data_IF_719821823910
#
_entry.id   IF_719821823910
#
_cell.length_a   1.000
_cell.length_b   1.000
_cell.length_c   1.000
_cell.angle_alpha   90.00
_cell.angle_beta   90.00
_cell.angle_gamma   90.00
#
_symmetry.space_group_name_H-M   'P 1'
#
loop_
_entity.id
_entity.type
_entity.pdbx_description
1 polymer ?
#
# COMPACT_ATOMS: atom_id res chain seq x y z
N UNK A 1 17.80 13.30 -12.74
CA UNK A 1 16.28 13.47 -11.63
C UNK A 1 17.13 12.71 -10.18
N UNK A 2 16.38 13.32 -9.52
CA UNK A 2 16.27 12.87 -8.24
C UNK A 2 15.94 11.51 -7.93
N UNK A 3 16.54 10.74 -7.08
CA UNK A 3 16.17 9.16 -7.23
C UNK A 3 14.58 9.22 -5.99
N UNK A 4 13.59 9.16 -5.74
CA UNK A 4 12.20 9.60 -5.67
C UNK A 4 12.26 8.40 -4.00
N UNK A 5 13.11 7.17 -4.36
CA UNK A 5 13.23 5.94 -3.41
C UNK A 5 14.37 6.71 -2.02
N UNK A 6 14.71 7.53 -2.50
CA UNK A 6 15.60 7.91 -0.80
C UNK A 6 14.75 9.72 -0.25
N UNK A 7 13.47 9.66 -0.66
CA UNK A 7 12.56 10.39 -0.03
C UNK A 7 12.63 10.00 1.45
N UNK A 8 12.51 10.29 2.51
CA UNK A 8 11.80 9.62 3.82
C UNK A 8 10.20 9.56 3.85
N UNK A 9 9.19 10.31 2.74
CA UNK A 9 7.89 10.57 2.58
C UNK A 9 7.54 9.12 1.58
N UNK A 10 8.33 8.64 0.71
CA UNK A 10 7.93 7.74 -0.46
C UNK A 10 8.59 6.60 0.38
N UNK A 11 9.27 6.15 1.66
CA UNK A 11 10.06 4.93 2.17
C UNK A 11 8.85 4.98 3.38
N UNK A 12 8.42 5.77 4.07
CA UNK A 12 7.13 5.47 4.33
C UNK A 12 5.98 4.71 3.95
N UNK A 13 5.80 5.47 2.97
CA UNK A 13 4.62 5.04 2.12
C UNK A 13 4.36 3.86 1.61
N UNK A 14 5.75 3.42 0.98
CA UNK A 14 6.12 1.70 0.39
C UNK A 14 6.22 0.83 1.66
N UNK A 15 6.36 0.89 3.41
CA UNK A 15 6.06 0.65 4.23
C UNK A 15 4.68 0.11 5.14
N UNK A 16 4.66 1.57 4.38
CA UNK A 16 2.48 1.17 4.63
C UNK A 16 1.81 0.70 3.41
N UNK A 17 2.22 0.36 2.81
CA UNK A 17 1.91 -0.47 1.51
C UNK A 17 1.90 -1.79 2.44
N UNK A 18 3.46 -2.07 2.24
CA UNK A 18 3.73 -3.54 2.64
C UNK A 18 3.23 -3.79 3.85
N UNK A 19 2.71 -2.88 4.71
CA UNK A 19 1.96 -3.16 5.93
C UNK A 19 0.60 -3.70 5.88
N UNK A 20 -0.39 -2.70 4.89
CA UNK A 20 -1.62 -3.02 4.70
C UNK A 20 -1.74 -4.36 3.97
N UNK A 21 -1.01 -4.76 2.99
CA UNK A 21 -0.83 -6.01 2.17
C UNK A 21 -0.65 -7.13 3.40
N UNK A 22 -0.03 -7.17 4.38
CA UNK A 22 0.24 -8.12 5.17
C UNK A 22 -1.18 -8.40 6.14
N UNK A 23 -1.62 -7.03 6.63
CA UNK A 23 -2.64 -6.92 7.50
C UNK A 23 -3.89 -7.33 6.31
N UNK A 24 -4.22 -7.01 5.31
CA UNK A 24 -5.36 -7.82 4.57
C UNK A 24 -5.40 -8.88 3.91
N UNK A 25 -3.80 -9.75 4.25
CA UNK A 25 -3.86 -11.09 3.92
C UNK A 25 -4.93 -12.22 4.45
N UNK A 26 -5.51 -11.72 5.92
CA UNK A 26 -5.94 -12.43 6.48
C UNK A 26 -7.58 -12.36 6.10
N UNK A 27 -8.10 -11.62 5.55
CA UNK A 27 -9.57 -11.09 5.24
C UNK A 27 -10.08 -12.23 4.90
N UNK A 28 -11.58 -12.28 4.94
CA UNK A 28 -12.23 -13.14 4.15
C UNK A 28 -11.85 -13.60 2.32
N UNK A 29 -12.06 -14.11 1.93
CA UNK A 29 -12.48 -14.21 0.08
C UNK A 29 -13.32 -13.75 -0.41
N UNK A 30 -14.12 -13.29 0.02
CA UNK A 30 -15.35 -12.51 -0.42
C UNK A 30 -14.67 -11.18 -0.24
N UNK A 31 -14.06 -10.60 0.44
CA UNK A 31 -13.24 -9.15 0.51
C UNK A 31 -12.31 -9.27 0.08
N UNK A 32 -11.69 -9.75 -1.37
CA UNK A 32 -10.59 -9.67 -2.09
C UNK A 32 -11.21 -8.55 -2.91
N UNK A 33 -12.02 -8.31 -3.42
CA UNK A 33 -12.63 -7.37 -4.53
C UNK A 33 -13.34 -6.16 -3.96
N UNK A 34 -13.78 -6.30 -2.52
CA UNK A 34 -14.36 -5.08 -1.64
C UNK A 34 -13.01 -4.79 -0.89
N UNK A 35 -12.71 -4.68 0.18
CA UNK A 35 -12.21 -3.80 1.45
C UNK A 35 -10.61 -4.69 1.20
N UNK A 36 -10.15 -5.44 0.79
CA UNK A 36 -9.04 -5.61 0.30
C UNK A 36 -8.27 -4.93 -1.15
N UNK A 37 -9.58 -5.04 -1.86
CA UNK A 37 -8.20 -4.20 -3.29
C UNK A 37 -8.79 -2.75 -3.22
N UNK A 38 -9.30 -2.17 -2.15
CA UNK A 38 -9.48 -0.67 -1.88
C UNK A 38 -8.56 -0.20 -1.29
N UNK A 39 -8.27 -1.04 0.19
CA UNK A 39 -6.88 -0.88 0.70
C UNK A 39 -5.55 -0.63 0.16
N UNK A 40 -5.44 -1.99 -0.47
CA UNK A 40 -3.84 -1.79 -0.82
C UNK A 40 -3.57 -1.01 -2.31
N UNK A 41 -5.00 -0.74 -2.93
CA UNK A 41 -4.87 0.64 -3.94
C UNK A 41 -4.98 1.79 -3.31
N UNK A 42 -5.19 2.12 -2.36
CA UNK A 42 -5.36 3.84 -1.73
C UNK A 42 -4.00 3.49 -0.70
N UNK A 43 -3.20 2.24 -0.50
CA UNK A 43 -2.20 2.52 -0.04
C UNK A 43 -0.96 2.85 -0.63
N UNK A 44 -0.69 2.09 -1.93
CA UNK A 44 -0.61 2.27 -3.37
C UNK A 44 0.14 3.49 -3.77
N UNK A 45 -1.73 4.15 -3.70
CA UNK A 45 -1.04 5.70 -4.69
C UNK A 45 -0.38 6.95 -3.60
N UNK A 46 -0.18 6.51 -2.33
CA UNK A 46 0.28 7.76 -1.47
C UNK A 46 2.07 7.41 -1.97
N UNK A 47 2.79 6.48 -2.49
CA UNK A 47 3.71 6.70 -2.94
C UNK A 47 3.58 6.90 -4.42
N UNK A 48 2.99 6.63 -5.12
CA UNK A 48 2.68 7.05 -6.39
C UNK A 48 2.56 8.23 -7.19
N UNK A 49 2.08 9.13 -5.97
CA UNK A 49 1.84 10.46 -6.54
C UNK A 49 2.94 11.56 -5.79
#
# INVERSE_FOLDING_TARGET
>A
MKDFHELKVWQKAHQLTLAVYQATAAFPREERYGLTSQLRRASSSVGAN
#
